data_IF_946995497465
#
_entry.id   IF_946995497465
#
_cell.length_a   1.000
_cell.length_b   1.000
_cell.length_c   1.000
_cell.angle_alpha   90.00
_cell.angle_beta   90.00
_cell.angle_gamma   90.00
#
_symmetry.space_group_name_H-M   'P 1'
#
loop_
_entity.id
_entity.type
_entity.pdbx_description
1 polymer ?
#
# COMPACT_ATOMS: atom_id res chain seq x y z
N UNK A 1 24.95 10.70 -3.76
CA UNK A 1 24.79 9.78 -3.06
C UNK A 1 22.99 9.48 -3.15
N UNK A 2 22.10 10.39 -3.20
CA UNK A 2 20.92 10.74 -3.20
C UNK A 2 20.63 10.80 -4.85
N UNK A 3 20.98 11.60 -5.48
CA UNK A 3 21.32 11.30 -7.07
C UNK A 3 21.88 10.30 -7.91
N UNK A 4 22.03 9.33 -7.11
CA UNK A 4 22.77 7.91 -7.70
C UNK A 4 20.89 7.25 -7.47
N UNK A 5 20.15 6.90 -6.30
CA UNK A 5 19.14 6.67 -6.01
C UNK A 5 18.15 7.10 -6.95
N UNK A 6 17.86 8.62 -6.90
CA UNK A 6 16.59 8.79 -8.16
C UNK A 6 17.15 8.25 -9.50
N UNK A 7 18.31 7.73 -9.74
CA UNK A 7 18.95 6.95 -11.32
C UNK A 7 18.31 5.83 -11.09
N UNK A 8 18.83 4.94 -10.33
CA UNK A 8 18.36 3.56 -9.99
C UNK A 8 16.77 3.28 -10.25
N UNK A 9 16.25 4.38 -9.42
CA UNK A 9 14.85 4.06 -9.62
C UNK A 9 14.18 4.54 -11.49
N UNK A 10 14.82 5.28 -12.42
CA UNK A 10 14.71 5.08 -13.54
C UNK A 10 15.22 4.50 -14.00
N UNK A 11 16.24 3.24 -13.91
CA UNK A 11 16.66 2.47 -14.52
C UNK A 11 16.61 0.66 -14.01
N UNK A 12 15.42 0.24 -14.02
CA UNK A 12 14.49 -0.75 -13.46
C UNK A 12 15.83 -1.90 -13.72
N UNK A 13 16.37 -2.80 -12.71
CA UNK A 13 17.07 -4.18 -13.52
C UNK A 13 16.89 -4.88 -12.07
N UNK A 14 17.81 -6.32 -12.02
CA UNK A 14 17.90 -7.57 -11.24
C UNK A 14 18.97 -6.95 -10.44
N UNK A 15 19.86 -6.66 -10.30
CA UNK A 15 20.49 -6.05 -9.37
C UNK A 15 19.62 -5.29 -8.22
N UNK A 16 18.85 -4.03 -8.71
CA UNK A 16 18.26 -3.69 -7.96
C UNK A 16 16.67 -4.22 -7.11
N UNK A 17 16.35 -5.25 -8.14
CA UNK A 17 15.09 -6.29 -7.55
C UNK A 17 16.04 -7.16 -6.19
N UNK A 18 17.03 -7.57 -6.55
CA UNK A 18 18.37 -8.69 -5.42
C UNK A 18 18.18 -7.67 -4.25
N UNK A 19 18.74 -6.36 -4.41
CA UNK A 19 19.04 -5.49 -3.38
C UNK A 19 17.77 -5.05 -2.48
N UNK A 20 17.09 -4.94 -3.06
CA UNK A 20 15.47 -4.53 -2.45
C UNK A 20 15.07 -5.27 -1.79
N UNK A 21 15.21 -6.69 -2.46
CA UNK A 21 14.39 -8.12 -1.90
C UNK A 21 14.91 -8.08 0.09
N UNK A 22 16.75 -7.96 -0.57
CA UNK A 22 17.81 -8.56 0.51
C UNK A 22 17.71 -7.31 1.75
N UNK A 23 17.34 -6.36 1.41
CA UNK A 23 17.10 -5.35 2.67
C UNK A 23 16.13 -5.66 3.30
N UNK A 24 15.20 -5.66 2.38
CA UNK A 24 13.32 -6.38 3.71
C UNK A 24 13.63 -7.41 4.33
N UNK A 25 14.48 -8.36 3.86
CA UNK A 25 14.58 -9.43 4.74
C UNK A 25 16.00 -9.68 5.46
N UNK A 26 16.70 -8.66 5.76
CA UNK A 26 17.68 -8.38 6.34
C UNK A 26 17.29 -7.26 7.73
N UNK A 27 15.93 -7.02 7.24
CA UNK A 27 15.71 -5.57 8.08
C UNK A 27 16.31 -5.32 9.44
N UNK A 28 16.49 -4.06 10.08
CA UNK A 28 16.95 -3.70 11.11
C UNK A 28 16.55 -2.11 11.10
N UNK A 29 15.14 -2.15 12.38
CA UNK A 29 15.21 -0.97 12.37
C UNK A 29 15.90 0.45 12.96
N UNK A 30 16.87 0.36 13.36
CA UNK A 30 17.59 1.57 13.55
C UNK A 30 18.51 2.37 12.47
N UNK A 31 18.08 1.10 11.42
CA UNK A 31 19.15 2.06 10.22
C UNK A 31 18.36 1.82 9.10
N UNK A 32 17.17 0.94 8.78
CA UNK A 32 16.67 0.31 7.35
C UNK A 32 15.76 0.78 6.79
N UNK A 33 14.68 1.63 7.96
CA UNK A 33 13.57 2.67 7.43
C UNK A 33 13.98 3.74 6.35
N UNK A 34 14.86 4.00 5.74
CA UNK A 34 15.36 5.05 5.03
C UNK A 34 15.29 3.88 3.16
N UNK A 35 15.73 2.70 3.60
CA UNK A 35 15.90 1.78 2.33
C UNK A 35 14.53 1.06 2.14
N UNK A 36 13.85 0.77 2.97
CA UNK A 36 12.25 0.20 3.24
C UNK A 36 11.53 0.91 2.19
N UNK A 37 11.51 2.28 2.32
CA UNK A 37 10.65 3.38 1.72
C UNK A 37 11.31 3.60 0.38
N UNK A 38 12.34 3.14 -0.29
CA UNK A 38 12.72 3.33 -1.78
C UNK A 38 12.37 1.45 -2.41
N UNK A 39 12.42 0.60 -1.51
CA UNK A 39 12.07 -0.50 -1.96
C UNK A 39 10.83 -0.59 -2.39
N UNK A 40 9.50 0.02 -1.50
CA UNK A 40 8.33 0.48 -1.45
C UNK A 40 8.01 0.80 -2.89
N UNK A 41 8.99 2.22 -3.20
CA UNK A 41 8.67 3.33 -4.13
C UNK A 41 9.04 2.43 -5.56
N UNK A 42 10.47 1.45 -5.13
CA UNK A 42 10.17 0.55 -6.26
C UNK A 42 9.50 -0.15 -6.91
N UNK A 43 8.82 -0.72 -5.78
CA UNK A 43 8.19 -2.05 -6.18
C UNK A 43 7.28 -2.04 -7.99
N UNK A 44 6.36 -0.94 -8.03
CA UNK A 44 5.74 -0.46 -9.06
C UNK A 44 6.49 -0.80 -10.85
N UNK A 45 7.88 -0.31 -10.53
CA UNK A 45 8.91 -0.56 -11.64
C UNK A 45 9.66 -1.62 -11.26
N UNK A 46 9.70 -2.41 -11.17
CA UNK A 46 10.66 -3.68 -10.79
C UNK A 46 10.57 -4.36 -11.91
N UNK A 47 12.23 -4.94 -12.13
CA UNK A 47 12.32 -5.81 -13.52
C UNK A 47 12.08 -6.66 -13.10
N UNK A 48 11.74 -7.31 -11.96
CA UNK A 48 10.80 -8.52 -11.46
C UNK A 48 10.15 -8.72 -10.61
N UNK A 49 9.01 -8.10 -11.43
CA UNK A 49 7.78 -8.25 -10.31
C UNK A 49 6.94 -8.87 -9.39
N UNK A 50 7.45 -10.32 -9.59
CA UNK A 50 6.91 -11.22 -8.70
C UNK A 50 7.93 -11.05 -7.65
N UNK A 51 9.28 -10.61 -7.68
CA UNK A 51 9.95 -10.26 -6.63
C UNK A 51 9.97 -9.12 -5.50
N UNK A 52 8.96 -8.04 -5.93
CA UNK A 52 8.40 -7.33 -6.12
C UNK A 52 7.15 -7.41 -4.98
N UNK A 53 6.22 -8.02 -5.38
CA UNK A 53 5.37 -8.55 -5.06
C UNK A 53 5.94 -9.63 -3.31
N UNK A 54 6.72 -10.49 -3.25
CA UNK A 54 7.42 -11.20 -2.50
C UNK A 54 7.64 -10.21 -1.33
N UNK A 55 8.60 -8.85 -1.25
CA UNK A 55 8.59 -8.59 -0.17
C UNK A 55 8.01 -7.48 -0.01
N UNK A 56 6.94 -6.83 -0.46
CA UNK A 56 5.73 -6.13 -0.11
C UNK A 56 4.82 -7.19 0.46
N UNK A 57 4.67 -8.34 -0.11
CA UNK A 57 3.88 -8.86 0.82
C UNK A 57 4.71 -9.83 2.16
N UNK A 58 5.60 -9.86 2.26
CA UNK A 58 6.15 -10.07 3.53
C UNK A 58 6.36 -8.65 4.22
N UNK A 59 6.90 -7.44 3.96
CA UNK A 59 6.06 -6.24 4.76
C UNK A 59 4.83 -5.83 5.42
N UNK A 60 3.74 -6.70 4.60
CA UNK A 60 2.72 -6.46 5.33
C UNK A 60 2.52 -7.40 6.09
N UNK A 61 2.77 -8.75 6.15
CA UNK A 61 2.22 -9.84 6.82
C UNK A 61 3.16 -10.36 7.81
N UNK A 62 4.18 -9.22 8.30
CA UNK A 62 5.05 -8.98 9.67
C UNK A 62 4.42 -7.58 10.10
N UNK A 63 3.46 -7.28 10.82
CA UNK A 63 3.23 -5.75 11.78
C UNK A 63 4.03 -5.58 12.67
N UNK A 64 4.27 -6.68 13.16
CA UNK A 64 5.49 -6.86 14.41
C UNK A 64 6.69 -6.31 14.02
N UNK A 65 6.93 -6.50 12.67
CA UNK A 65 8.36 -5.92 12.47
C UNK A 65 8.13 -4.87 12.42
N UNK A 66 7.48 -4.53 10.62
CA UNK A 66 7.15 -3.16 10.26
C UNK A 66 6.57 -2.25 11.06
N UNK A 67 5.30 -2.31 11.70
CA UNK A 67 4.49 -1.67 12.42
C UNK A 67 4.69 -0.24 13.02
N UNK A 68 6.34 -0.55 13.12
CA UNK A 68 6.90 0.65 13.99
C UNK A 68 7.71 1.97 12.83
N UNK A 69 7.54 1.28 11.70
CA UNK A 69 7.58 2.14 10.33
C UNK A 69 6.67 3.26 10.18
N UNK A 70 5.31 3.19 10.43
CA UNK A 70 3.86 4.30 11.06
C UNK A 70 3.66 4.31 8.97
N UNK A 71 3.70 5.20 8.72
CA UNK A 71 3.49 5.73 7.06
C UNK A 71 3.75 5.26 6.15
N UNK A 72 5.07 3.98 6.58
CA UNK A 72 5.62 3.67 5.71
C UNK A 72 4.99 2.24 5.28
N UNK A 73 4.69 1.37 6.45
CA UNK A 73 3.64 0.32 6.28
C UNK A 73 2.80 0.39 6.25
N UNK A 74 2.03 1.52 5.79
CA UNK A 74 0.36 1.83 5.11
C UNK A 74 1.10 2.16 3.60
N UNK A 75 2.26 2.66 3.04
CA UNK A 75 2.36 2.72 1.75
C UNK A 75 2.81 1.44 1.21
N UNK A 76 3.28 0.92 1.95
CA UNK A 76 3.48 -0.82 1.19
C UNK A 76 1.92 -1.44 1.29
N UNK A 77 1.54 -1.43 2.27
CA UNK A 77 -0.03 -2.03 1.95
C UNK A 77 -0.84 -1.08 1.02
N UNK A 78 -0.64 0.07 1.05
CA UNK A 78 -1.30 0.46 -0.23
C UNK A 78 -0.46 0.31 -2.11
N UNK A 79 0.75 0.01 -2.00
CA UNK A 79 1.33 -0.05 -3.02
C UNK A 79 1.21 -2.09 -3.47
N UNK A 80 1.33 -2.44 -2.83
CA UNK A 80 0.81 -3.97 -2.68
C UNK A 80 -0.56 -4.15 -3.86
N UNK A 81 -1.26 -3.09 -3.40
CA UNK A 81 -3.10 -3.20 -3.59
C UNK A 81 -2.82 -2.71 -5.33
N UNK A 82 -1.80 -1.52 -5.72
CA UNK A 82 -1.39 -1.44 -7.23
C UNK A 82 -0.91 -2.61 -8.03
N UNK A 83 -0.03 -3.48 -7.50
CA UNK A 83 0.68 -4.44 -8.50
C UNK A 83 0.13 -5.60 -7.99
N UNK A 84 -0.62 -6.01 -7.30
CA UNK A 84 -0.78 -7.49 -6.43
C UNK A 84 -2.07 -7.86 -7.59
N UNK A 85 -2.42 -9.25 -7.90
CA UNK A 85 -3.75 -9.56 -8.33
C UNK A 85 -4.39 -9.94 -7.61
N UNK A 86 -5.66 -10.04 -8.03
CA UNK A 86 -6.85 -9.82 -7.04
C UNK A 86 -7.73 -11.33 -6.70
N UNK A 87 -7.37 -12.17 -5.51
CA UNK A 87 -7.86 -11.69 -4.33
C UNK A 87 -5.91 -12.04 -4.25
N UNK A 88 -5.61 -10.67 -3.51
CA UNK A 88 -4.37 -11.20 -2.08
C UNK A 88 -4.61 -11.48 -1.10
N UNK A 89 -3.65 -12.58 -0.88
CA UNK A 89 -4.07 -12.70 1.07
C UNK A 89 -3.31 -12.28 2.01
N UNK A 90 -2.33 -11.38 1.73
CA UNK A 90 -1.08 -10.54 2.41
C UNK A 90 -2.36 -9.30 2.95
N UNK A 91 -3.06 -8.88 2.30
CA UNK A 91 -3.62 -7.64 2.51
C UNK A 91 -5.25 -7.64 3.19
N UNK A 92 -5.72 -9.01 2.77
CA UNK A 92 -6.92 -9.76 3.26
C UNK A 92 -6.16 -10.07 4.93
N UNK A 93 -5.51 -10.61 5.23
CA UNK A 93 -4.76 -10.97 6.59
C UNK A 93 -4.57 -10.12 7.24
N UNK A 94 -3.91 -8.98 6.49
CA UNK A 94 -3.63 -7.39 7.36
C UNK A 94 -4.90 -6.82 8.15
N UNK A 95 -6.14 -6.97 6.99
CA UNK A 95 -7.27 -6.31 7.32
C UNK A 95 -7.90 -6.77 8.70
N UNK A 96 -7.51 -8.66 9.32
CA UNK A 96 -7.83 -9.10 10.15
C UNK A 96 -7.72 -9.36 11.38
N UNK A 97 -5.89 -9.36 11.28
CA UNK A 97 -5.28 -10.06 12.08
C UNK A 97 -5.40 -8.45 13.51
N UNK A 98 -5.33 -9.36 14.81
CA UNK A 98 -5.32 -9.29 16.03
C UNK A 98 -4.34 -7.96 15.85
N UNK A 99 -4.26 -7.15 17.27
CA UNK A 99 -3.71 -6.30 17.56
C UNK A 99 -2.35 -6.84 18.38
N UNK A 100 -0.79 -6.40 17.61
CA UNK A 100 0.05 -6.81 18.38
C UNK A 100 0.34 -6.55 19.67
N UNK A 101 -0.18 -5.62 20.37
CA UNK A 101 -0.18 -5.71 21.86
C UNK A 101 1.10 -4.82 21.73
N UNK A 102 1.55 -4.03 21.23
CA UNK A 102 2.29 -2.66 21.47
C UNK A 102 1.35 -1.68 20.94
N UNK A 103 1.12 -0.98 22.10
CA UNK A 103 0.40 0.57 21.26
C UNK A 103 0.93 1.72 20.26
N UNK A 104 1.93 1.66 20.49
CA UNK A 104 2.54 2.72 19.23
C UNK A 104 2.46 1.86 17.40
N UNK A 105 2.86 0.53 17.79
CA UNK A 105 2.49 -0.35 16.22
C UNK A 105 1.31 -0.36 16.48
N UNK A 106 0.19 -0.63 17.22
CA UNK A 106 -1.17 -0.89 16.77
C UNK A 106 -2.14 0.28 16.41
N UNK A 107 -1.83 1.02 17.02
CA UNK A 107 -2.19 2.61 16.43
C UNK A 107 -1.65 2.46 14.71
N UNK A 108 -0.45 2.88 14.39
CA UNK A 108 0.23 2.91 13.16
C UNK A 108 -0.48 1.43 12.26
N UNK A 109 -0.61 0.74 12.99
CA UNK A 109 -1.16 -0.77 12.22
C UNK A 109 -2.83 -0.33 11.40
N UNK A 110 -3.62 0.36 12.51
CA UNK A 110 -5.02 0.71 11.80
C UNK A 110 -5.14 1.48 10.76
N UNK A 111 -3.99 2.37 10.35
CA UNK A 111 -3.74 2.81 9.37
C UNK A 111 -3.52 2.33 7.91
N UNK A 112 -2.74 1.13 8.17
CA UNK A 112 -2.30 0.12 7.39
C UNK A 112 -3.35 -0.90 7.22
N UNK A 113 -4.22 -1.06 8.23
CA UNK A 113 -5.13 -1.71 7.77
C UNK A 113 -6.28 -0.70 6.86
N UNK A 114 -6.42 0.52 7.29
CA UNK A 114 -7.61 1.12 6.41
C UNK A 114 -7.04 1.35 4.61
N UNK A 115 -5.44 1.54 4.97
CA UNK A 115 -4.74 1.09 3.33
C UNK A 115 -5.04 0.13 2.49
N UNK A 116 -4.72 -1.36 3.33
CA UNK A 116 -5.00 -2.52 3.11
C UNK A 116 -6.60 -2.89 2.43
N UNK A 117 -7.81 -2.17 3.08
CA UNK A 117 -9.40 -2.10 2.73
C UNK A 117 -9.31 -1.57 1.36
N UNK A 118 -8.32 -0.65 1.13
CA UNK A 118 -8.59 0.65 0.01
C UNK A 118 -8.51 -0.61 -1.16
N UNK A 119 -6.80 -0.65 -0.83
CA UNK A 119 -6.31 -1.57 -1.60
C UNK A 119 -7.13 -2.62 -2.00
N UNK A 120 -7.42 -3.56 -1.44
CA UNK A 120 -8.68 -4.64 -1.73
C UNK A 120 -9.94 -4.26 -2.32
N UNK A 121 -10.39 -3.16 -1.70
CA UNK A 121 -11.68 -2.51 -3.13
C UNK A 121 -11.04 -2.15 -4.23
N UNK A 122 -10.07 -1.28 -4.33
CA UNK A 122 -9.26 -1.24 -5.69
C UNK A 122 -9.02 -2.50 -6.69
N UNK A 123 -8.49 -3.16 -6.52
CA UNK A 123 -8.38 -4.26 -6.99
C UNK A 123 -9.23 -5.66 -7.46
N UNK A 124 -10.52 -5.30 -6.80
CA UNK A 124 -11.41 -6.12 -6.67
C UNK A 124 -12.04 -5.12 -7.56
N UNK A 125 -12.35 -3.93 -7.69
CA UNK A 125 -13.35 -2.57 -8.64
C UNK A 125 -12.94 -1.99 -9.63
N UNK A 126 -11.17 -1.78 -9.95
CA UNK A 126 -10.69 -1.17 -10.51
C UNK A 126 -11.05 0.43 -10.31
N UNK A 127 -11.97 0.41 -9.32
CA UNK A 127 -11.69 2.14 -8.49
C UNK A 127 -10.69 2.48 -7.94
N UNK A 128 -9.85 3.78 -8.40
CA UNK A 128 -8.37 4.63 -8.19
C UNK A 128 -9.21 5.16 -6.32
N UNK A 129 -8.53 4.82 -5.45
CA UNK A 129 -8.70 5.59 -4.31
C UNK A 129 -7.22 6.03 -3.47
N UNK A 130 -6.75 6.45 -2.90
CA UNK A 130 -6.00 7.19 -1.89
C UNK A 130 -4.97 8.54 -2.64
N UNK A 131 -3.97 8.61 -2.90
CA UNK A 131 -3.16 9.63 -2.90
C UNK A 131 -3.63 10.15 -4.67
N UNK A 132 -3.19 9.06 -5.27
CA UNK A 132 -3.53 9.43 -6.82
C UNK A 132 -4.97 9.63 -7.37
N UNK A 133 -5.84 9.40 -6.57
CA UNK A 133 -7.50 9.74 -6.98
C UNK A 133 -7.38 11.28 -6.23
N UNK A 134 -6.83 11.61 -5.13
CA UNK A 134 -6.51 13.06 -4.37
C UNK A 134 -6.33 13.69 -5.36
N UNK A 135 -5.39 13.41 -5.77
CA UNK A 135 -4.15 14.10 -6.84
C UNK A 135 -5.14 14.52 -8.47
N UNK A 136 -6.26 13.32 -8.67
CA UNK A 136 -6.56 13.69 -10.06
C UNK A 136 -7.94 14.52 -9.81
N UNK A 137 -8.59 14.17 -7.98
CA UNK A 137 -9.59 14.98 -7.98
C UNK A 137 -9.42 16.67 -7.79
N UNK A 138 -8.10 17.17 -6.97
CA UNK A 138 -6.80 18.19 -6.97
C UNK A 138 -7.46 18.89 -7.92
N UNK A 139 -6.73 18.27 -9.51
CA UNK A 139 -5.87 18.73 -10.84
C UNK A 139 -7.38 18.83 -11.26
N UNK A 140 -8.67 17.73 -11.08
CA UNK A 140 -10.04 18.60 -11.87
C UNK A 140 -10.26 19.71 -11.13
N UNK A 141 -10.07 20.31 -10.21
CA UNK A 141 -10.52 21.50 -9.23
C UNK A 141 -11.89 20.72 -8.59
N UNK A 142 -12.23 19.75 -8.68
CA UNK A 142 -13.49 19.34 -7.99
C UNK A 142 -13.31 19.37 -6.48
N UNK A 143 -13.86 20.10 -5.76
CA UNK A 143 -14.21 19.53 -4.28
C UNK A 143 -15.45 18.61 -4.03
N UNK A 144 -15.08 17.91 -3.30
CA UNK A 144 -15.68 17.00 -3.20
C UNK A 144 -16.86 17.06 -1.98
N UNK A 145 -17.99 17.27 -1.72
CA UNK A 145 -18.85 17.63 -0.92
C UNK A 145 -20.04 16.65 -0.71
N UNK A 146 -20.65 16.55 0.67
CA UNK A 146 -21.57 15.04 0.73
C UNK A 146 -22.47 15.22 0.19
N UNK A 147 -23.30 16.05 -0.64
CA UNK A 147 -23.85 16.01 -1.33
C UNK A 147 -23.59 15.21 -2.92
N UNK A 148 -22.58 15.32 -3.46
CA UNK A 148 -22.02 14.92 -4.61
C UNK A 148 -22.08 13.33 -4.01
N UNK A 149 -20.91 13.04 -2.65
CA UNK A 149 -20.78 11.45 -2.25
C UNK A 149 -22.53 10.78 -2.31
N UNK A 150 -23.41 11.42 -1.46
CA UNK A 150 -24.20 10.77 -1.47
C UNK A 150 -25.17 10.69 -2.61
N UNK A 151 -25.19 11.49 -3.85
CA UNK A 151 -25.40 11.33 -4.94
C UNK A 151 -25.05 10.50 -5.44
N UNK A 152 -23.66 9.72 -5.39
CA UNK A 152 -22.78 8.72 -5.93
C UNK A 152 -23.89 7.55 -5.71
N UNK A 153 -23.38 7.19 -4.10
CA UNK A 153 -24.02 6.33 -3.39
C UNK A 153 -25.32 5.81 -3.71
N UNK A 154 -26.39 6.79 -3.71
CA UNK A 154 -27.78 6.76 -3.94
C UNK A 154 -27.59 6.45 -5.95
N UNK A 155 -26.75 6.81 -6.84
CA UNK A 155 -26.99 5.84 -8.28
C UNK A 155 -25.84 4.70 -7.86
N UNK A 156 -24.94 4.07 -7.06
CA UNK A 156 -24.85 2.91 -6.94
C UNK A 156 -25.57 2.14 -7.38
N UNK A 157 -25.31 0.53 -8.03
CA UNK A 157 -26.45 0.02 -8.20
C UNK A 157 -26.64 -1.24 -7.23
N UNK A 158 -25.74 -1.31 -6.01
CA UNK A 158 -26.15 -1.76 -5.02
C UNK A 158 -26.31 -1.13 -3.96
N UNK A 159 -26.85 0.28 -3.79
CA UNK A 159 -27.29 0.53 -3.00
C UNK A 159 -28.89 0.54 -2.43
N UNK A 160 -29.72 -0.32 -3.48
CA UNK A 160 -31.13 -0.38 -3.37
C UNK A 160 -31.72 -1.76 -2.92
N UNK A 161 -30.83 -2.62 -2.58
CA UNK A 161 -31.34 -4.07 -1.99
C UNK A 161 -31.05 -4.42 -0.48
N UNK A 162 -31.34 -3.68 0.62
CA UNK A 162 -31.52 -3.86 2.12
C UNK A 162 -33.16 -3.26 2.45
N UNK A 163 -33.98 -3.71 1.72
CA UNK A 163 -35.12 -3.77 1.88
C UNK A 163 -35.97 -4.66 1.27
N UNK A 164 -36.15 -5.71 1.26
CA UNK A 164 -37.11 -7.19 0.97
C UNK A 164 -37.59 -7.77 2.26
#
# INVERSE_FOLDING_TARGET
>A
MITALEVCLDEPNTELDTLFRDVVYAFNEASDGFWINYAIQYAPQAKEPETALEYLEYIVGHPELYGVLGGRFSAAASTLGKVAPYPNAALRQLMTQPETGNEEADFDVQYARAAAFGAYVMTATSFEYGLEAGRAIRDKGEQPTLEKAEALIRAWPGSCDSKS
#
